data_IF_414643769527
#
_entry.id   IF_414643769527
#
_cell.length_a   1.000
_cell.length_b   1.000
_cell.length_c   1.000
_cell.angle_alpha   90.00
_cell.angle_beta   90.00
_cell.angle_gamma   90.00
#
_symmetry.space_group_name_H-M   'P 1'
#
loop_
_entity.id
_entity.type
_entity.pdbx_description
1 polymer ?
#
# COMPACT_ATOMS: atom_id res chain seq x y z
N UNK A 1 -12.30 5.96 25.99
CA UNK A 1 -13.44 5.43 24.41
C UNK A 1 -11.97 5.85 24.14
N UNK A 2 -11.04 5.20 23.20
CA UNK A 2 -10.44 5.20 22.29
C UNK A 2 -10.90 5.99 20.83
N UNK A 3 -10.12 6.34 19.77
CA UNK A 3 -10.18 7.40 18.96
C UNK A 3 -11.49 6.36 17.47
N UNK A 4 -11.34 5.11 17.95
CA UNK A 4 -12.33 4.11 17.16
C UNK A 4 -13.38 4.27 18.02
N UNK A 5 -13.49 4.22 19.18
CA UNK A 5 -14.86 4.49 20.03
C UNK A 5 -15.56 5.66 19.76
N UNK A 6 -14.89 6.81 19.29
CA UNK A 6 -15.20 7.41 19.40
C UNK A 6 -15.69 8.26 17.83
N UNK A 7 -15.37 7.43 16.81
CA UNK A 7 -15.24 7.43 15.78
C UNK A 7 -16.71 6.81 15.11
N UNK A 8 -16.85 5.52 15.97
CA UNK A 8 -18.22 4.98 15.86
C UNK A 8 -19.05 5.58 16.78
N UNK A 9 -18.92 5.76 17.74
CA UNK A 9 -20.46 7.03 18.34
C UNK A 9 -20.64 8.00 17.22
N UNK A 10 -19.76 8.66 16.79
CA UNK A 10 -20.14 9.56 15.69
C UNK A 10 -20.68 9.32 14.40
N UNK A 11 -20.36 8.30 13.56
CA UNK A 11 -20.31 7.87 12.36
C UNK A 11 -20.83 6.63 11.90
N UNK A 12 -21.06 5.48 12.85
CA UNK A 12 -21.16 4.67 12.82
C UNK A 12 -19.62 3.64 12.60
N UNK A 13 -20.07 1.95 12.07
CA UNK A 13 -18.85 1.97 11.25
C UNK A 13 -18.78 1.60 10.39
N UNK A 14 -17.82 1.61 9.39
CA UNK A 14 -17.68 1.98 7.72
C UNK A 14 -17.27 0.34 7.78
N UNK A 15 -18.37 0.13 7.09
CA UNK A 15 -18.17 -1.27 6.24
C UNK A 15 -17.79 -1.26 4.95
N UNK A 16 -16.24 -1.12 5.06
CA UNK A 16 -14.99 -0.96 3.99
C UNK A 16 -14.60 -2.57 3.87
N UNK A 17 -13.94 -3.17 2.90
CA UNK A 17 -12.98 -4.35 2.37
C UNK A 17 -12.28 -4.46 3.75
N UNK A 18 -11.92 -3.54 3.74
CA UNK A 18 -10.40 -3.76 5.18
C UNK A 18 -11.07 -3.88 6.33
N UNK A 19 -12.13 -3.01 6.95
CA UNK A 19 -12.59 -3.39 8.42
C UNK A 19 -13.24 -4.70 8.39
N UNK A 20 -13.67 -5.19 7.33
CA UNK A 20 -14.68 -6.34 7.11
C UNK A 20 -13.63 -7.74 7.35
N UNK A 21 -12.20 -7.38 6.89
CA UNK A 21 -11.71 -8.22 6.67
C UNK A 21 -10.58 -8.76 8.04
N UNK A 22 -11.05 -7.42 9.04
CA UNK A 22 -10.21 -7.98 10.25
C UNK A 22 -11.22 -8.35 11.16
N UNK A 23 -12.44 -9.26 10.86
CA UNK A 23 -13.31 -10.08 11.66
C UNK A 23 -13.25 -11.08 11.76
N UNK A 24 -13.15 -11.31 13.50
CA UNK A 24 -12.56 -12.87 13.81
C UNK A 24 -13.34 -13.61 13.60
N UNK A 25 -12.74 -14.89 13.31
CA UNK A 25 -13.65 -16.57 12.69
C UNK A 25 -14.44 -17.22 13.37
N UNK A 26 -14.96 -16.41 14.60
CA UNK A 26 -16.25 -16.33 15.41
C UNK A 26 -17.46 -15.40 15.05
N UNK A 27 -16.96 -14.54 13.75
CA UNK A 27 -18.05 -13.31 13.35
C UNK A 27 -19.15 -14.00 12.75
N UNK A 28 -20.16 -13.50 12.73
CA UNK A 28 -21.02 -14.38 11.66
C UNK A 28 -20.58 -14.28 9.74
N UNK A 29 -21.00 -15.32 9.79
CA UNK A 29 -21.08 -15.72 8.39
C UNK A 29 -21.22 -14.60 7.14
N UNK A 30 -22.12 -13.41 7.56
CA UNK A 30 -22.74 -12.67 6.59
C UNK A 30 -21.65 -11.52 6.76
N UNK A 31 -20.59 -11.42 7.62
CA UNK A 31 -19.95 -10.19 7.84
C UNK A 31 -18.79 -10.58 6.55
N UNK A 32 -18.52 -11.70 6.36
CA UNK A 32 -17.27 -12.45 6.11
C UNK A 32 -17.81 -12.68 3.95
N UNK A 33 -19.23 -12.94 3.77
CA UNK A 33 -19.69 -12.68 2.57
C UNK A 33 -19.98 -11.21 1.99
N UNK A 34 -20.47 -10.15 2.72
CA UNK A 34 -20.11 -8.49 2.55
C UNK A 34 -18.79 -8.54 2.07
N UNK A 35 -17.67 -8.92 3.07
CA UNK A 35 -16.05 -8.66 2.52
C UNK A 35 -16.14 -9.10 0.86
N UNK A 36 -16.10 -10.08 0.83
CA UNK A 36 -16.36 -11.00 -0.53
C UNK A 36 -17.03 -9.67 -1.33
N UNK A 37 -18.26 -9.84 -1.15
CA UNK A 37 -18.90 -9.03 -2.53
C UNK A 37 -18.65 -7.55 -2.42
N UNK A 38 -18.21 -7.25 -1.40
CA UNK A 38 -17.48 -5.99 -1.70
C UNK A 38 -16.67 -5.88 -2.75
N UNK A 39 -15.22 -6.92 -2.38
CA UNK A 39 -14.32 -6.97 -3.34
C UNK A 39 -14.35 -7.91 -4.46
N UNK A 40 -15.68 -8.05 -5.18
CA UNK A 40 -16.22 -8.30 -5.77
C UNK A 40 -16.48 -7.27 -7.31
N UNK A 41 -17.50 -6.57 -6.34
CA UNK A 41 -18.42 -5.50 -6.55
C UNK A 41 -16.50 -4.69 -7.60
N UNK A 42 -15.71 -4.21 -6.55
CA UNK A 42 -15.02 -3.51 -7.06
C UNK A 42 -14.21 -3.92 -7.80
N UNK A 43 -13.78 -5.37 -8.47
CA UNK A 43 -13.09 -5.61 -9.29
C UNK A 43 -14.20 -5.61 -10.61
N UNK A 44 -15.49 -5.97 -10.61
CA UNK A 44 -16.40 -5.85 -11.67
C UNK A 44 -16.47 -4.17 -11.76
N UNK A 45 -16.44 -2.79 -11.27
CA UNK A 45 -16.52 -1.60 -11.25
C UNK A 45 -15.66 -1.08 -12.17
N UNK A 46 -14.01 -1.77 -11.69
CA UNK A 46 -13.12 -1.55 -12.73
C UNK A 46 -12.82 -2.16 -14.04
N UNK A 47 -13.75 -3.53 -13.95
CA UNK A 47 -14.15 -4.16 -15.17
C UNK A 47 -15.04 -3.40 -16.12
N UNK A 48 -16.29 -2.55 -15.58
CA UNK A 48 -17.02 -1.75 -16.53
C UNK A 48 -16.46 -0.60 -16.71
N UNK A 49 -15.48 -0.10 -15.92
CA UNK A 49 -14.91 1.28 -16.40
C UNK A 49 -13.66 0.95 -16.89
N UNK A 50 -12.94 0.30 -17.28
CA UNK A 50 -12.09 -0.11 -17.96
C UNK A 50 -12.93 -0.72 -19.67
N UNK A 51 -13.92 -1.29 -19.88
CA UNK A 51 -14.56 -1.58 -21.09
C UNK A 51 -15.41 -0.07 -21.59
N UNK A 52 -16.04 0.93 -20.53
CA UNK A 52 -16.29 1.63 -21.41
C UNK A 52 -15.43 3.14 -21.57
N UNK A 53 -14.37 2.81 -21.53
CA UNK A 53 -12.99 3.93 -21.87
C UNK A 53 -12.03 2.83 -22.88
N UNK A 54 -12.63 1.83 -23.42
CA UNK A 54 -11.89 0.78 -24.28
C UNK A 54 -12.09 1.52 -25.97
N UNK A 55 -11.22 2.19 -26.82
CA UNK A 55 -11.61 2.67 -28.12
C UNK A 55 -12.48 1.88 -28.78
N UNK A 56 -12.64 2.16 -30.26
CA UNK A 56 -12.80 1.20 -31.63
C UNK A 56 -11.02 0.63 -31.65
N UNK A 57 -10.08 1.17 -31.59
CA UNK A 57 -9.02 0.19 -31.48
C UNK A 57 -8.62 -0.65 -30.47
N UNK A 58 -9.65 -1.13 -29.84
CA UNK A 58 -9.60 -2.14 -28.91
C UNK A 58 -8.49 -1.60 -27.49
N UNK A 59 -8.06 -0.38 -27.67
CA UNK A 59 -7.51 0.46 -26.30
C UNK A 59 -7.97 1.31 -25.35
N UNK A 60 -7.21 1.45 -24.39
CA UNK A 60 -7.53 2.54 -23.29
C UNK A 60 -6.55 2.91 -23.80
N UNK A 61 -7.26 4.60 -23.57
CA UNK A 61 -6.53 5.69 -23.57
C UNK A 61 -6.64 6.43 -22.62
N UNK A 62 -5.65 6.57 -21.38
CA UNK A 62 -6.30 6.94 -20.21
C UNK A 62 -5.22 8.27 -19.90
N UNK A 63 -5.72 9.26 -19.23
CA UNK A 63 -5.39 10.62 -19.38
C UNK A 63 -4.54 10.86 -17.65
N UNK A 64 -3.66 11.93 -17.89
CA UNK A 64 -2.90 12.34 -16.48
C UNK A 64 -2.89 13.44 -16.61
N UNK A 65 -2.47 14.23 -15.34
CA UNK A 65 -2.57 15.20 -15.00
C UNK A 65 -1.08 14.93 -14.05
N UNK A 66 -0.72 16.60 -14.51
CA UNK A 66 0.76 16.32 -14.12
C UNK A 66 1.05 16.45 -12.52
N UNK A 67 0.37 17.39 -11.90
CA UNK A 67 0.07 18.00 -10.88
C UNK A 67 -1.16 17.56 -10.16
N UNK A 68 -1.39 16.08 -9.93
CA UNK A 68 -2.71 16.11 -9.40
C UNK A 68 -3.07 15.87 -7.86
N UNK A 69 -1.80 15.66 -7.53
CA UNK A 69 -2.04 15.50 -5.70
C UNK A 69 -1.39 16.85 -5.50
N UNK A 70 -1.82 17.03 -4.29
CA UNK A 70 -1.33 18.25 -3.28
C UNK A 70 -0.02 18.19 -3.14
N UNK A 71 0.86 16.89 -2.69
CA UNK A 71 2.17 16.57 -2.52
C UNK A 71 2.95 16.61 -4.36
N UNK A 72 2.67 17.02 -5.19
CA UNK A 72 3.01 17.02 -6.51
C UNK A 72 3.25 15.45 -7.31
N UNK A 73 2.28 14.60 -6.72
CA UNK A 73 2.07 13.31 -7.09
C UNK A 73 0.96 13.96 -8.59
N UNK A 74 1.35 12.90 -9.98
CA UNK A 74 1.14 12.59 -11.32
C UNK A 74 -0.43 12.00 -10.47
N UNK A 75 -1.99 12.24 -11.09
CA UNK A 75 -2.63 11.54 -11.13
C UNK A 75 -3.75 11.00 -12.24
N UNK A 76 -3.91 9.40 -11.91
CA UNK A 76 -4.49 9.18 -13.70
C UNK A 76 -5.54 9.08 -13.38
N UNK A 77 -6.39 9.50 -14.50
CA UNK A 77 -8.04 8.94 -14.80
C UNK A 77 -8.34 8.51 -15.87
N UNK A 78 -9.66 8.22 -16.41
CA UNK A 78 -10.20 8.03 -17.25
C UNK A 78 -9.68 6.71 -18.51
N UNK A 79 -9.21 5.43 -17.71
CA UNK A 79 -9.65 5.09 -16.61
C UNK A 79 -8.53 5.20 -15.58
N UNK A 80 -8.53 5.70 -13.84
CA UNK A 80 -7.32 5.47 -13.34
C UNK A 80 -6.22 3.48 -13.60
N UNK A 81 -5.32 4.22 -14.24
CA UNK A 81 -4.29 3.19 -14.65
C UNK A 81 -2.95 3.17 -13.56
N UNK A 82 -3.62 3.56 -12.66
CA UNK A 82 -2.45 3.51 -11.30
C UNK A 82 -2.97 2.68 -10.09
N UNK A 83 -4.41 2.19 -10.50
CA UNK A 83 -4.67 0.98 -9.39
C UNK A 83 -5.18 -0.33 -10.20
N UNK A 84 -4.68 -0.86 -11.10
CA UNK A 84 -4.38 -2.11 -11.82
C UNK A 84 -3.97 -2.89 -10.73
N UNK A 85 -5.20 -3.76 -10.50
CA UNK A 85 -4.69 -4.94 -9.20
C UNK A 85 -2.98 -5.56 -9.32
N UNK A 86 -2.58 -5.88 -8.65
CA UNK A 86 -1.29 -6.35 -8.65
C UNK A 86 -1.58 -7.82 -8.49
N UNK A 87 -1.34 -9.14 -9.12
CA UNK A 87 -1.05 -10.33 -9.09
C UNK A 87 -0.72 -10.78 -7.61
N UNK A 88 -1.67 -11.65 -6.87
CA UNK A 88 -2.08 -11.49 -5.52
C UNK A 88 -0.74 -12.91 -5.23
N UNK A 89 -0.07 -12.33 -4.00
CA UNK A 89 1.23 -13.36 -3.80
C UNK A 89 1.09 -14.08 -2.10
N UNK A 90 1.02 -15.14 -1.90
CA UNK A 90 0.73 -15.59 -0.49
C UNK A 90 -0.03 -16.36 -0.62
N UNK A 91 -0.72 -17.04 1.17
CA UNK A 91 -1.71 -18.26 0.75
C UNK A 91 -3.16 -17.31 1.12
N UNK A 92 -3.77 -17.43 0.71
CA UNK A 92 -5.06 -16.73 0.65
C UNK A 92 -5.92 -17.01 1.74
N UNK A 93 -5.86 -16.87 3.14
CA UNK A 93 -6.34 -17.06 4.13
C UNK A 93 -8.20 -16.75 4.55
N UNK A 94 -8.16 -15.32 4.08
CA UNK A 94 -8.92 -14.34 4.23
C UNK A 94 -10.16 -14.64 3.02
N UNK A 95 -11.92 -14.02 3.08
CA UNK A 95 -12.33 -14.12 1.80
C UNK A 95 -11.93 -13.12 1.12
N UNK A 96 -11.68 -11.90 1.19
CA UNK A 96 -10.67 -11.43 0.68
C UNK A 96 -9.87 -11.50 -0.06
N UNK A 97 -8.95 -12.25 0.30
CA UNK A 97 -7.56 -12.65 -0.22
C UNK A 97 -7.81 -13.59 -1.40
N UNK A 98 -8.92 -14.46 -1.56
CA UNK A 98 -9.35 -15.91 -2.32
C UNK A 98 -10.13 -15.20 -2.79
N UNK A 99 -10.60 -14.12 -3.02
CA UNK A 99 -11.32 -13.18 -4.42
C UNK A 99 -10.02 -12.55 -5.06
N UNK A 100 -8.74 -11.96 -4.38
CA UNK A 100 -7.90 -11.26 -4.64
C UNK A 100 -6.66 -12.32 -5.75
N UNK A 101 -6.22 -14.12 -4.86
CA UNK A 101 -6.00 -14.54 -5.74
C UNK A 101 -6.31 -15.23 -6.73
N UNK A 102 -7.83 -14.99 -6.98
CA UNK A 102 -8.64 -15.74 -8.07
C UNK A 102 -8.65 -14.51 -9.15
N UNK A 103 -8.98 -13.49 -9.41
CA UNK A 103 -8.91 -12.63 -9.93
C UNK A 103 -8.38 -11.39 -10.67
N UNK A 104 -7.46 -10.87 -9.33
CA UNK A 104 -6.38 -9.76 -9.93
C UNK A 104 -5.00 -10.19 -10.53
N UNK A 105 -4.62 -11.00 -10.49
CA UNK A 105 -3.51 -11.71 -11.83
C UNK A 105 -4.46 -11.25 -13.10
N UNK A 106 -5.63 -11.87 -13.34
CA UNK A 106 -6.54 -12.43 -14.87
C UNK A 106 -7.01 -10.73 -15.04
N UNK A 107 -7.13 -9.92 -14.35
CA UNK A 107 -7.79 -8.63 -14.34
C UNK A 107 -6.20 -7.86 -15.14
N UNK A 108 -5.55 -8.21 -14.48
CA UNK A 108 -4.15 -7.52 -15.16
C UNK A 108 -3.62 -7.82 -15.94
N UNK A 109 -3.80 -9.52 -16.41
CA UNK A 109 -3.66 -9.99 -17.90
C UNK A 109 -4.33 -9.02 -18.99
N UNK A 110 -5.29 -8.38 -18.85
CA UNK A 110 -6.50 -8.16 -19.74
C UNK A 110 -5.28 -6.80 -20.40
N UNK A 111 -4.11 -6.18 -19.48
CA UNK A 111 -3.80 -4.68 -20.09
C UNK A 111 -2.28 -6.02 -20.82
N UNK A 112 -2.41 -5.23 -21.97
CA UNK A 112 -1.03 -5.79 -22.89
C UNK A 112 -1.19 -4.97 -24.13
N UNK A 113 0.33 -5.50 -24.34
CA UNK A 113 0.60 -4.94 -25.73
C UNK A 113 0.29 -5.43 -27.11
N UNK A 114 0.26 -4.80 -27.80
CA UNK A 114 -0.02 -5.96 -29.19
C UNK A 114 0.97 -6.65 -29.55
N UNK A 115 0.52 -7.44 -31.03
CA UNK A 115 1.27 -8.89 -30.70
C UNK A 115 2.46 -8.28 -31.78
N UNK A 116 3.79 -9.22 -31.17
CA UNK A 116 5.14 -8.69 -31.39
C UNK A 116 5.29 -7.27 -31.02
N UNK A 117 4.66 -6.55 -30.08
CA UNK A 117 5.60 -5.61 -29.03
C UNK A 117 5.58 -6.08 -27.51
N UNK A 118 6.77 -5.71 -26.59
CA UNK A 118 6.85 -5.39 -25.43
C UNK A 118 6.49 -4.43 -24.65
N UNK A 119 5.95 -4.97 -23.33
CA UNK A 119 6.23 -3.98 -22.52
C UNK A 119 7.17 -4.23 -22.05
N UNK A 120 7.59 -2.81 -21.30
CA UNK A 120 8.98 -2.57 -20.94
C UNK A 120 8.73 -1.32 -19.82
N UNK A 121 9.02 -1.70 -18.19
CA UNK A 121 8.48 -1.42 -17.07
C UNK A 121 9.95 -0.87 -16.42
N UNK A 122 10.23 0.89 -15.94
CA UNK A 122 11.70 0.88 -15.18
C UNK A 122 10.96 1.28 -13.97
N UNK A 123 11.15 1.32 -12.57
CA UNK A 123 10.86 1.38 -11.75
C UNK A 123 11.80 2.00 -10.89
N UNK A 124 11.88 3.19 -10.13
CA UNK A 124 13.32 3.69 -9.22
C UNK A 124 12.82 3.73 -7.94
N UNK A 125 13.86 2.05 -7.84
CA UNK A 125 13.85 1.67 -6.30
C UNK A 125 13.86 2.37 -5.50
N UNK A 126 12.84 2.69 -4.39
CA UNK A 126 13.63 3.49 -3.12
C UNK A 126 13.73 5.12 -3.39
N UNK A 127 13.06 5.43 -4.61
CA UNK A 127 13.48 6.79 -4.74
C UNK A 127 13.22 7.86 -3.80
N UNK A 128 11.83 7.88 -2.79
CA UNK A 128 11.79 8.77 -1.88
C UNK A 128 12.87 9.00 -1.05
N UNK A 129 13.47 7.14 -0.36
CA UNK A 129 14.62 7.44 0.45
C UNK A 129 16.16 7.91 -0.18
N UNK A 130 16.36 7.72 -0.96
CA UNK A 130 17.65 8.16 -1.84
C UNK A 130 17.32 9.83 -2.23
N UNK A 131 16.31 10.38 -2.57
CA UNK A 131 16.40 11.99 -2.38
C UNK A 131 16.32 12.26 -0.82
N UNK A 132 15.75 11.34 0.21
CA UNK A 132 16.20 11.57 1.37
C UNK A 132 17.40 12.00 2.17
N UNK A 133 18.27 10.39 1.52
CA UNK A 133 19.69 10.82 1.69
C UNK A 133 20.52 11.57 0.91
N UNK A 134 20.32 12.05 -0.23
CA UNK A 134 20.39 13.23 -0.72
C UNK A 134 20.23 14.78 0.52
N UNK A 135 19.40 14.23 0.54
CA UNK A 135 19.26 16.30 0.63
C UNK A 135 19.33 16.06 2.51
N UNK A 136 19.50 15.18 3.41
CA UNK A 136 20.20 15.09 4.56
C UNK A 136 21.53 14.56 4.71
N UNK A 137 22.29 14.73 3.66
CA UNK A 137 23.61 14.55 3.25
C UNK A 137 24.66 13.70 4.20
N UNK A 138 23.82 12.39 4.78
CA UNK A 138 24.77 11.71 5.57
C UNK A 138 25.39 10.80 4.61
N UNK A 139 26.25 10.51 4.52
CA UNK A 139 27.21 9.39 4.33
C UNK A 139 27.21 8.01 4.39
N UNK A 140 26.44 7.62 5.80
CA UNK A 140 26.01 6.88 6.12
C UNK A 140 24.72 6.23 5.48
N UNK A 141 23.71 6.85 5.16
CA UNK A 141 22.67 6.68 5.12
C UNK A 141 22.88 6.59 3.57
N UNK A 142 22.99 7.30 2.85
CA UNK A 142 23.53 6.90 1.29
C UNK A 142 23.79 5.51 1.74
N UNK A 143 24.82 5.12 1.98
CA UNK A 143 26.13 4.14 1.56
C UNK A 143 24.68 2.83 1.80
N UNK A 144 23.99 3.04 2.93
CA UNK A 144 22.85 2.05 3.20
C UNK A 144 21.72 1.76 2.01
N UNK A 145 21.99 2.96 1.30
CA UNK A 145 20.69 2.88 0.47
C UNK A 145 20.97 2.23 -0.83
N UNK A 146 22.58 2.55 -1.33
CA UNK A 146 23.24 2.17 -2.61
C UNK A 146 24.09 1.08 -2.74
N UNK A 147 24.60 0.65 -1.13
CA UNK A 147 25.70 -0.79 -1.12
C UNK A 147 24.79 -1.38 -0.30
N UNK A 148 23.97 -1.04 0.36
CA UNK A 148 23.30 -2.26 2.02
C UNK A 148 22.63 -3.37 1.41
N UNK A 149 22.91 -4.41 1.91
CA UNK A 149 21.75 -6.11 1.61
C UNK A 149 21.22 -6.30 3.03
N UNK A 150 19.95 -6.72 2.43
CA UNK A 150 18.99 -7.52 2.91
C UNK A 150 19.97 -8.35 3.98
N UNK A 151 20.49 -9.55 3.53
CA UNK A 151 21.29 -10.61 3.81
C UNK A 151 22.15 -10.38 5.31
N UNK A 152 23.02 -9.18 4.92
CA UNK A 152 24.13 -8.51 5.18
C UNK A 152 23.39 -7.78 6.63
N UNK A 153 22.23 -7.47 7.01
CA UNK A 153 21.41 -6.38 7.49
C UNK A 153 22.17 -4.85 7.64
N UNK A 154 22.69 -4.96 6.60
CA UNK A 154 23.59 -3.41 5.83
C UNK A 154 22.57 -2.46 5.50
N UNK A 155 21.32 -2.57 5.05
CA UNK A 155 20.10 -1.76 4.36
C UNK A 155 19.90 -0.63 4.84
N UNK A 156 19.14 0.08 4.56
CA UNK A 156 18.50 1.23 4.65
C UNK A 156 17.34 0.67 6.07
N UNK A 157 16.34 -0.42 5.73
CA UNK A 157 15.81 -0.43 6.54
C UNK A 157 16.02 -1.13 7.79
N UNK A 158 16.85 -2.01 7.68
CA UNK A 158 17.56 -2.60 8.72
C UNK A 158 18.58 -1.77 9.90
N UNK A 159 18.83 -0.61 8.72
CA UNK A 159 19.52 0.76 9.62
C UNK A 159 18.43 1.38 10.65
N UNK A 160 17.05 1.74 9.96
CA UNK A 160 15.86 2.13 10.56
C UNK A 160 15.58 1.35 12.04
N UNK A 161 15.55 0.26 11.07
CA UNK A 161 15.16 -0.99 12.43
C UNK A 161 16.45 -0.99 13.81
N UNK A 162 17.31 -0.95 13.87
CA UNK A 162 18.87 -0.28 15.02
C UNK A 162 18.13 0.79 15.23
N UNK A 163 18.18 1.75 14.75
CA UNK A 163 18.07 3.10 15.06
C UNK A 163 16.64 3.74 15.75
N UNK A 164 15.55 2.50 15.99
CA UNK A 164 14.43 2.53 16.52
C UNK A 164 14.47 1.94 17.89
N UNK A 165 15.73 1.21 17.73
CA UNK A 165 16.12 0.16 18.96
C UNK A 165 15.20 -0.58 19.89
N UNK A 166 14.42 -1.09 19.51
CA UNK A 166 13.22 -2.20 19.33
C UNK A 166 13.38 -3.49 18.91
N UNK A 167 13.45 -4.20 20.37
CA UNK A 167 13.62 -5.70 19.96
C UNK A 167 12.97 -6.52 19.41
N UNK A 168 11.78 -5.80 19.48
CA UNK A 168 10.61 -6.79 18.77
C UNK A 168 10.01 -5.94 17.26
N UNK A 169 10.69 -5.16 16.29
CA UNK A 169 10.20 -4.22 15.54
C UNK A 169 10.94 -5.43 14.46
N UNK A 170 10.47 -5.56 13.39
CA UNK A 170 11.27 -6.04 12.15
C UNK A 170 11.56 -5.31 11.34
N UNK A 171 12.37 -5.57 10.06
CA UNK A 171 12.50 -4.73 9.05
C UNK A 171 11.25 -4.32 8.66
N UNK A 172 10.22 -5.02 8.28
CA UNK A 172 9.09 -4.73 7.44
C UNK A 172 8.13 -3.62 8.18
N UNK A 173 8.47 -3.90 9.30
CA UNK A 173 7.53 -2.76 10.41
C UNK A 173 8.37 -1.08 10.29
N UNK A 174 10.11 -1.42 10.47
CA UNK A 174 10.63 0.02 10.12
C UNK A 174 10.59 0.17 9.06
N UNK A 175 10.15 -0.43 7.87
CA UNK A 175 10.06 -0.11 6.27
C UNK A 175 8.55 0.52 6.19
N UNK A 176 7.68 0.49 7.37
CA UNK A 176 6.11 1.10 6.71
C UNK A 176 6.45 2.13 7.71
N UNK A 177 7.15 1.81 9.08
CA UNK A 177 7.63 3.33 9.81
C UNK A 177 8.10 4.79 9.15
N UNK A 178 9.17 4.09 8.41
CA UNK A 178 10.15 5.24 7.67
C UNK A 178 9.19 5.71 7.00
N UNK A 179 8.26 5.37 5.79
CA UNK A 179 7.51 6.18 4.65
C UNK A 179 6.36 6.07 5.56
N UNK A 180 5.36 6.00 6.54
CA UNK A 180 4.36 6.86 7.36
C UNK A 180 4.82 7.68 7.87
N UNK A 181 6.22 8.23 8.60
CA UNK A 181 6.58 8.94 9.13
C UNK A 181 6.72 10.23 8.08
N UNK A 182 7.66 10.09 6.96
CA UNK A 182 8.03 10.80 5.66
C UNK A 182 6.95 11.20 5.30
N UNK A 183 5.76 10.64 5.27
CA UNK A 183 4.55 11.21 4.94
C UNK A 183 3.49 11.66 5.75
N UNK A 184 3.83 12.07 7.06
CA UNK A 184 3.30 13.16 8.07
C UNK A 184 2.32 11.79 8.94
N UNK A 185 2.30 10.66 8.69
CA UNK A 185 1.51 10.11 10.34
C UNK A 185 1.98 10.54 11.12
N UNK A 186 0.73 10.64 11.89
CA UNK A 186 0.27 11.29 13.42
C UNK A 186 0.84 9.75 14.20
N UNK A 187 0.92 10.12 15.75
CA UNK A 187 1.12 8.89 16.57
C UNK A 187 0.39 8.07 17.14
N UNK A 188 -0.73 8.24 16.66
CA UNK A 188 -1.59 6.69 16.71
C UNK A 188 -1.59 5.57 15.83
N UNK A 189 -0.67 6.33 14.80
CA UNK A 189 -0.75 5.29 13.38
C UNK A 189 0.75 5.16 13.24
N UNK A 190 1.46 5.61 14.13
CA UNK A 190 3.19 4.80 14.01
C UNK A 190 2.75 4.20 15.19
N UNK A 191 1.96 4.08 16.62
CA UNK A 191 2.02 3.43 17.41
C UNK A 191 1.53 2.05 16.61
N UNK A 192 0.17 1.91 15.98
CA UNK A 192 0.16 0.87 15.78
C UNK A 192 0.71 -0.40 14.60
N UNK A 193 1.61 0.81 13.69
CA UNK A 193 2.91 0.01 12.60
C UNK A 193 3.55 -0.49 13.92
N UNK A 194 4.08 -0.01 14.81
CA UNK A 194 5.76 -0.09 15.66
C UNK A 194 4.97 -1.65 16.59
N UNK A 195 3.39 -1.89 16.85
CA UNK A 195 2.79 -2.27 17.98
C UNK A 195 2.95 -1.83 19.34
N UNK A 196 3.61 -0.34 19.22
CA UNK A 196 3.50 -0.13 20.62
C UNK A 196 2.24 0.95 21.39
N UNK A 197 2.69 1.44 22.58
CA UNK A 197 1.41 2.65 22.67
C UNK A 197 1.58 4.07 22.13
N UNK A 198 1.16 4.85 22.15
CA UNK A 198 0.88 6.14 21.87
C UNK A 198 2.06 6.56 22.44
N UNK A 199 2.39 6.82 23.67
CA UNK A 199 3.52 7.17 24.46
C UNK A 199 4.90 6.96 23.89
N UNK A 200 5.21 5.72 23.34
CA UNK A 200 6.20 4.89 22.94
C UNK A 200 6.31 5.48 21.67
N UNK A 201 5.35 5.34 20.67
CA UNK A 201 5.13 5.93 19.40
C UNK A 201 5.85 7.58 19.24
N UNK A 202 5.44 8.40 19.89
CA UNK A 202 5.70 10.09 20.30
C UNK A 202 7.39 10.04 20.57
N UNK A 203 7.48 8.75 21.91
CA UNK A 203 9.08 8.86 21.60
C UNK A 203 9.86 8.42 20.57
N UNK A 204 9.34 7.12 19.98
CA UNK A 204 10.21 7.12 18.94
C UNK A 204 10.50 7.87 17.57
N UNK A 205 9.05 8.60 17.30
CA UNK A 205 9.11 10.03 16.39
C UNK A 205 10.12 11.26 16.73
N UNK A 206 10.49 11.68 18.13
CA UNK A 206 11.35 12.26 18.71
C UNK A 206 12.86 11.80 18.37
N UNK A 207 12.85 11.03 18.58
CA UNK A 207 14.11 10.29 18.91
C UNK A 207 15.02 10.21 17.34
#
# INVERSE_FOLDING_TARGET
MDERGQKFAKFGWTLSEANLNTLPETAPAGGKRLAEWLTLEGRRSSLVEWLGHCGDDSRIHGSFTHVGAWTGRMAHRNPNQANIPAQFHGDAVTAVEKVKDRYDGQLRELWCVPKGCYLVGTDAEGIQLRVLAHLMKSEEYVHAIVSGKKEDETDIHNLNRKALGMSHVTRDMAKTFIYAFLLGAGNAKVAQILNVSQKEAKQAVEN
#
